data_IF_991094271582
#
_entry.id   IF_991094271582
#
_cell.length_a   1.000
_cell.length_b   1.000
_cell.length_c   1.000
_cell.angle_alpha   90.00
_cell.angle_beta   90.00
_cell.angle_gamma   90.00
#
_symmetry.space_group_name_H-M   'P 1'
#
loop_
_entity.id
_entity.type
_entity.pdbx_description
1 polymer ?
#
# COMPACT_ATOMS: atom_id res chain seq x y z
N UNK A 1 23.51 26.33 -58.27
CA UNK A 1 24.31 27.38 -57.49
C UNK A 1 23.84 27.44 -56.02
N UNK A 2 25.15 26.88 -55.14
CA UNK A 2 25.38 26.43 -53.89
C UNK A 2 24.86 27.22 -52.73
N UNK A 3 23.90 26.86 -51.27
CA UNK A 3 24.39 26.94 -50.57
C UNK A 3 25.13 26.16 -49.61
N UNK A 4 25.69 27.14 -48.46
CA UNK A 4 27.14 25.90 -48.19
C UNK A 4 26.16 25.25 -46.65
N UNK A 5 27.06 24.26 -46.90
CA UNK A 5 26.96 23.13 -45.75
C UNK A 5 27.73 23.64 -44.67
N UNK A 6 27.27 23.43 -43.03
CA UNK A 6 27.84 24.10 -41.91
C UNK A 6 28.17 22.67 -41.55
N UNK A 7 29.59 22.29 -41.67
CA UNK A 7 30.11 21.12 -40.25
C UNK A 7 30.79 22.30 -39.23
N UNK A 8 30.79 21.53 -37.97
CA UNK A 8 31.24 22.11 -37.15
C UNK A 8 32.54 20.86 -36.05
N UNK A 9 33.51 21.43 -35.53
CA UNK A 9 34.14 19.90 -35.44
C UNK A 9 34.29 19.09 -34.04
N UNK A 10 34.97 17.77 -33.71
CA UNK A 10 34.65 17.31 -32.59
C UNK A 10 34.44 17.49 -31.41
N UNK A 11 34.93 16.96 -30.75
CA UNK A 11 35.71 16.45 -29.06
C UNK A 11 35.89 17.74 -27.98
N UNK A 12 35.05 17.35 -27.11
CA UNK A 12 36.05 16.73 -25.84
C UNK A 12 35.01 16.32 -24.73
N UNK A 13 35.61 15.31 -24.44
CA UNK A 13 35.20 14.11 -22.84
C UNK A 13 35.51 14.64 -21.68
N UNK A 14 34.65 15.31 -20.94
CA UNK A 14 35.12 15.32 -19.69
C UNK A 14 34.66 14.62 -18.71
N UNK A 15 35.16 13.48 -18.43
CA UNK A 15 34.97 12.59 -17.29
C UNK A 15 35.20 12.73 -16.17
N UNK A 16 34.26 13.42 -15.25
CA UNK A 16 34.96 13.96 -13.62
C UNK A 16 35.31 12.80 -12.96
N UNK A 17 35.86 12.37 -12.30
CA UNK A 17 36.30 11.37 -11.53
C UNK A 17 36.57 11.64 -10.34
N UNK A 18 35.75 11.91 -9.69
CA UNK A 18 35.83 12.07 -8.03
C UNK A 18 36.05 10.83 -7.36
N UNK A 19 37.75 10.84 -6.46
CA UNK A 19 37.93 9.35 -5.82
C UNK A 19 37.96 10.33 -4.43
N UNK A 20 36.37 9.50 -3.44
CA UNK A 20 36.82 9.45 -2.61
C UNK A 20 36.82 8.57 -1.91
N UNK A 21 37.60 8.19 -0.79
CA UNK A 21 38.38 7.28 0.31
C UNK A 21 37.56 6.45 0.97
N UNK A 22 37.62 5.21 1.54
CA UNK A 22 36.82 4.33 1.70
C UNK A 22 37.35 4.20 3.18
N UNK A 23 36.17 3.97 4.10
CA UNK A 23 35.70 3.48 5.73
C UNK A 23 34.41 3.15 5.63
N UNK A 24 34.13 2.06 5.94
CA UNK A 24 34.26 0.81 6.50
C UNK A 24 33.42 -0.52 6.06
N UNK A 25 33.59 -1.50 5.76
CA UNK A 25 32.29 -2.62 5.14
C UNK A 25 31.65 -2.58 6.27
N UNK A 26 30.01 -2.34 5.86
CA UNK A 26 28.77 -2.84 6.34
C UNK A 26 28.64 -4.08 6.19
N UNK A 27 28.44 -5.38 6.95
CA UNK A 27 27.96 -6.70 6.11
C UNK A 27 26.97 -6.56 5.09
N UNK A 28 27.55 -7.91 4.07
CA UNK A 28 26.79 -7.84 3.06
C UNK A 28 25.74 -8.83 3.00
N UNK A 29 24.40 -8.49 4.00
CA UNK A 29 23.45 -9.14 3.55
C UNK A 29 22.89 -9.83 2.07
N UNK A 30 23.72 -10.38 1.46
CA UNK A 30 23.53 -11.08 -0.19
C UNK A 30 21.83 -11.91 0.21
N UNK A 31 20.89 -11.09 -0.69
CA UNK A 31 19.77 -11.69 -0.20
C UNK A 31 19.62 -12.22 -1.88
N UNK A 32 20.06 -13.48 -2.37
CA UNK A 32 20.22 -14.03 -3.53
C UNK A 32 18.96 -14.88 -2.66
N UNK A 33 17.64 -14.18 -3.14
CA UNK A 33 16.64 -15.80 -2.99
C UNK A 33 15.44 -14.79 -3.69
N UNK A 34 14.74 -15.99 -4.11
CA UNK A 34 13.69 -16.15 -4.93
C UNK A 34 12.37 -16.55 -4.11
N UNK A 35 11.96 -16.14 -2.64
CA UNK A 35 11.31 -16.52 -1.92
C UNK A 35 9.94 -16.81 -2.29
N UNK A 36 10.03 -18.34 -2.80
CA UNK A 36 9.12 -19.45 -2.86
C UNK A 36 8.60 -19.35 -1.79
N UNK A 37 7.11 -18.76 -1.14
CA UNK A 37 6.84 -19.42 -0.27
C UNK A 37 6.13 -20.36 -0.21
N UNK A 38 6.84 -21.03 0.84
CA UNK A 38 6.11 -22.75 0.98
C UNK A 38 4.70 -22.38 1.75
N UNK A 39 3.68 -23.13 1.60
CA UNK A 39 2.92 -23.63 2.12
C UNK A 39 2.70 -24.47 2.94
N UNK A 40 3.11 -24.33 4.61
CA UNK A 40 3.09 -25.17 5.47
C UNK A 40 3.05 -24.47 7.07
N UNK A 41 2.19 -24.96 8.26
CA UNK A 41 1.58 -24.34 8.98
C UNK A 41 0.69 -23.07 8.99
N UNK A 42 -0.35 -22.71 7.80
CA UNK A 42 -1.27 -21.95 8.26
C UNK A 42 -1.97 -22.53 9.58
N UNK A 43 -2.12 -21.57 10.55
CA UNK A 43 -2.92 -21.66 11.77
C UNK A 43 -4.57 -21.20 10.62
N UNK A 44 -5.10 -21.73 10.19
CA UNK A 44 -6.36 -21.69 9.46
C UNK A 44 -7.85 -20.65 10.23
N UNK A 45 -7.58 -19.53 9.81
CA UNK A 45 -9.03 -18.13 10.28
C UNK A 45 -9.82 -19.42 9.81
N UNK A 46 -10.51 -20.31 10.63
CA UNK A 46 -11.74 -21.09 10.15
C UNK A 46 -12.66 -20.04 9.23
N UNK A 47 -13.46 -20.44 8.25
CA UNK A 47 -14.42 -19.74 7.20
C UNK A 47 -15.87 -20.25 7.79
N UNK A 48 -16.23 -20.91 8.89
CA UNK A 48 -17.68 -21.27 9.50
C UNK A 48 -18.08 -20.58 10.46
N UNK A 49 -18.38 -19.21 10.04
CA UNK A 49 -20.15 -18.83 10.25
C UNK A 49 -20.37 -17.39 9.68
N UNK A 50 -20.38 -18.07 8.58
CA UNK A 50 -21.06 -16.51 7.39
C UNK A 50 -22.48 -16.03 8.61
N UNK A 51 -22.27 -15.59 9.71
CA UNK A 51 -23.90 -14.40 9.84
C UNK A 51 -23.35 -12.70 9.88
N UNK A 52 -24.45 -12.47 8.73
CA UNK A 52 -24.39 -11.14 8.31
C UNK A 52 -24.96 -10.42 9.75
N UNK A 53 -24.98 -9.74 10.91
CA UNK A 53 -25.15 -9.40 11.66
C UNK A 53 -24.23 -7.73 12.04
N UNK A 54 -24.61 -7.06 11.83
CA UNK A 54 -24.38 -5.58 12.58
C UNK A 54 -24.49 -5.97 13.67
N UNK A 55 -23.12 -6.04 14.68
CA UNK A 55 -23.19 -6.37 16.06
C UNK A 55 -22.15 -5.02 16.00
N UNK A 56 -22.31 -3.70 16.47
CA UNK A 56 -22.23 -2.71 17.11
C UNK A 56 -21.51 -2.98 18.31
N UNK A 57 -20.07 -3.66 18.28
CA UNK A 57 -19.44 -3.71 19.06
C UNK A 57 -18.84 -2.44 19.66
N UNK A 58 -19.37 -2.30 20.99
CA UNK A 58 -19.34 -1.39 21.53
C UNK A 58 -17.85 -1.04 22.12
N UNK A 59 -17.41 -0.39 21.85
CA UNK A 59 -15.71 0.24 22.95
C UNK A 59 -16.20 -0.05 24.23
N UNK A 60 -15.58 -1.22 25.11
CA UNK A 60 -15.58 -0.94 26.73
C UNK A 60 -14.50 -0.10 26.57
N UNK A 61 -14.37 0.75 27.62
CA UNK A 61 -13.84 1.86 27.77
C UNK A 61 -12.53 1.21 29.23
N UNK A 62 -10.99 0.65 28.56
CA UNK A 62 -10.69 1.61 29.26
C UNK A 62 -9.57 0.92 29.13
N UNK A 63 -8.62 1.71 28.14
CA UNK A 63 -7.25 2.25 28.42
C UNK A 63 -7.13 3.14 27.89
N UNK A 64 -6.74 4.80 28.47
CA UNK A 64 -6.77 5.99 27.69
C UNK A 64 -4.74 6.35 27.32
N UNK A 65 -4.71 4.93 26.61
CA UNK A 65 -3.06 4.76 26.04
C UNK A 65 -3.34 5.41 24.70
N UNK A 66 -2.52 6.46 24.44
CA UNK A 66 -2.04 7.27 22.64
C UNK A 66 -1.62 6.08 22.50
N UNK A 67 -3.14 4.90 22.04
CA UNK A 67 -2.17 4.08 21.05
C UNK A 67 -2.23 4.66 19.54
N UNK A 68 -1.65 4.52 18.72
CA UNK A 68 -1.32 4.80 17.40
C UNK A 68 -2.08 4.02 16.38
N UNK A 69 -3.62 4.35 15.84
CA UNK A 69 -4.18 3.85 14.94
C UNK A 69 -3.86 4.04 13.61
N UNK A 70 -3.27 2.52 13.02
CA UNK A 70 -2.61 3.01 11.79
C UNK A 70 -3.74 2.09 10.63
N UNK A 71 -4.20 2.96 9.92
CA UNK A 71 -5.29 2.11 9.28
C UNK A 71 -4.57 1.81 7.25
N UNK A 72 -4.21 1.04 7.14
CA UNK A 72 -3.69 -0.05 5.62
C UNK A 72 -5.31 -0.26 4.76
N UNK A 73 -4.93 0.36 3.63
CA UNK A 73 -6.63 -0.24 2.35
C UNK A 73 -5.92 -1.38 1.69
N UNK A 74 -6.86 -2.20 2.36
CA UNK A 74 -6.37 -4.06 1.16
C UNK A 74 -7.09 -3.92 0.37
N UNK A 75 -6.65 -3.46 -0.88
CA UNK A 75 -7.61 -3.60 -1.85
C UNK A 75 -7.28 -4.33 -3.31
N UNK A 76 -7.15 -5.54 -4.22
CA UNK A 76 -6.94 -6.35 -5.14
C UNK A 76 -6.52 -5.71 -6.12
N UNK A 77 -7.41 -4.31 -6.32
CA UNK A 77 -6.55 -3.06 -7.76
C UNK A 77 -5.55 -2.23 -7.65
N UNK A 78 -4.95 -2.40 -6.08
CA UNK A 78 -4.26 -1.73 -5.46
C UNK A 78 -3.19 -2.53 -4.97
N UNK A 79 -1.80 -1.89 -4.67
CA UNK A 79 -0.73 -2.52 -4.12
C UNK A 79 -0.61 -2.50 -2.49
N UNK A 80 -1.37 -3.89 -1.55
CA UNK A 80 -1.81 -2.99 -0.17
C UNK A 80 -0.31 -4.48 0.42
N UNK A 81 0.04 -5.54 -0.48
CA UNK A 81 1.11 -5.46 0.18
C UNK A 81 2.21 -4.63 0.37
N UNK A 82 2.44 -3.86 -0.59
CA UNK A 82 3.83 -2.33 -0.30
C UNK A 82 3.01 -1.95 0.39
N UNK A 83 2.35 -1.60 0.82
CA UNK A 83 1.47 -0.26 1.85
C UNK A 83 1.59 -1.06 3.27
N UNK A 84 1.47 -1.99 3.23
CA UNK A 84 1.65 -2.92 4.66
C UNK A 84 3.31 -2.98 5.01
N UNK A 85 3.69 -3.46 3.94
CA UNK A 85 5.01 -3.76 4.35
C UNK A 85 6.13 -2.29 4.84
N UNK A 86 5.96 -0.96 3.85
CA UNK A 86 6.06 0.21 4.40
C UNK A 86 6.14 0.20 6.13
N UNK A 87 4.58 0.47 5.94
CA UNK A 87 4.32 0.50 7.46
C UNK A 87 4.12 -0.40 9.19
N UNK A 88 4.70 -1.58 8.50
CA UNK A 88 5.65 -2.23 9.57
C UNK A 88 6.71 -2.11 9.51
N UNK A 89 7.43 -1.54 8.93
CA UNK A 89 8.59 -1.10 8.54
C UNK A 89 9.21 0.38 9.10
N UNK A 90 8.36 1.29 9.06
CA UNK A 90 8.66 2.50 9.09
C UNK A 90 7.96 3.08 10.32
N UNK A 91 6.54 2.95 10.54
CA UNK A 91 5.58 3.71 11.56
C UNK A 91 5.30 2.91 12.88
N UNK A 92 4.48 1.55 12.37
CA UNK A 92 4.39 0.73 13.16
C UNK A 92 5.53 0.41 14.39
N UNK A 93 4.89 0.50 15.77
CA UNK A 93 5.33 -0.44 16.89
C UNK A 93 4.70 -1.41 17.56
N UNK A 94 4.90 -1.83 18.55
CA UNK A 94 4.47 -2.82 19.29
C UNK A 94 3.10 -2.86 19.99
N UNK A 95 3.28 -1.56 20.49
CA UNK A 95 1.76 -1.05 21.01
C UNK A 95 0.89 -0.36 20.31
N UNK A 96 1.05 -0.06 18.69
CA UNK A 96 0.12 0.09 18.03
C UNK A 96 -1.07 -0.80 17.51
N UNK A 97 -1.97 -0.42 17.35
CA UNK A 97 -3.21 -0.92 16.17
C UNK A 97 -3.55 -0.67 15.23
N UNK A 98 -3.22 -1.57 14.49
CA UNK A 98 -3.02 -2.04 12.89
C UNK A 98 -4.73 -2.26 12.39
N UNK A 99 -5.55 -1.44 11.85
CA UNK A 99 -6.90 -1.53 11.33
C UNK A 99 -6.56 -1.88 9.24
N UNK A 100 -6.46 -3.04 9.17
CA UNK A 100 -6.64 -3.81 7.73
C UNK A 100 -8.03 -3.46 7.07
N UNK A 101 -8.11 -2.45 6.08
CA UNK A 101 -9.49 -2.32 5.94
C UNK A 101 -9.84 -2.69 4.53
N UNK A 102 -11.03 -3.53 4.20
CA UNK A 102 -11.12 -3.92 2.39
C UNK A 102 -12.50 -3.37 2.33
N UNK A 103 -12.91 -2.67 1.34
CA UNK A 103 -14.23 -1.94 0.75
C UNK A 103 -14.55 -2.60 -0.71
N UNK A 104 -15.10 -3.72 -0.45
CA UNK A 104 -16.10 -3.93 -1.28
C UNK A 104 -17.00 -3.13 -1.65
N UNK A 105 -17.26 -3.22 -3.27
CA UNK A 105 -18.22 -3.00 -4.05
C UNK A 105 -19.84 -2.87 -4.14
N UNK A 106 -20.43 -2.37 -3.93
CA UNK A 106 -21.96 -2.29 -4.42
C UNK A 106 -22.19 -3.05 -5.83
N UNK A 107 -22.08 -3.96 -6.19
CA UNK A 107 -22.26 -4.70 -7.97
C UNK A 107 -23.22 -4.85 -7.99
N UNK A 108 -24.19 -5.19 -9.11
CA UNK A 108 -25.77 -5.25 -9.67
C UNK A 108 -25.25 -6.75 -10.09
N UNK A 109 -24.19 -7.58 -10.11
CA UNK A 109 -23.64 -8.58 -10.66
C UNK A 109 -23.99 -9.57 -9.66
N UNK A 110 -24.41 -10.53 -10.03
CA UNK A 110 -25.14 -11.31 -9.62
C UNK A 110 -24.18 -12.36 -8.06
N UNK A 111 -24.96 -12.17 -6.79
CA UNK A 111 -25.12 -12.41 -5.48
C UNK A 111 -23.82 -13.49 -5.62
N UNK A 112 -23.52 -14.45 -6.11
CA UNK A 112 -22.37 -15.48 -6.10
C UNK A 112 -20.94 -15.04 -6.45
N UNK A 113 -21.05 -13.64 -7.15
CA UNK A 113 -19.52 -13.12 -7.46
C UNK A 113 -19.68 -12.24 -6.75
N UNK A 114 -20.36 -11.48 -5.91
CA UNK A 114 -19.78 -10.65 -4.73
C UNK A 114 -19.84 -11.45 -3.20
N UNK A 115 -20.22 -12.61 -3.49
CA UNK A 115 -19.39 -13.72 -2.49
C UNK A 115 -18.09 -14.47 -2.49
N UNK A 116 -18.01 -14.97 -3.53
CA UNK A 116 -16.16 -15.11 -4.12
C UNK A 116 -15.91 -13.72 -3.96
N UNK A 117 -15.86 -12.91 -4.44
CA UNK A 117 -14.66 -11.17 -4.00
C UNK A 117 -15.17 -11.24 -2.76
N UNK A 118 -15.64 -11.59 -1.91
CA UNK A 118 -15.43 -10.84 -0.64
C UNK A 118 -15.07 -12.45 0.35
N UNK A 119 -14.76 -13.49 -0.32
CA UNK A 119 -14.27 -14.54 0.66
C UNK A 119 -12.58 -14.62 0.14
N UNK A 120 -12.32 -14.41 -1.06
CA UNK A 120 -10.50 -13.80 -1.32
C UNK A 120 -10.09 -12.80 -0.76
N UNK A 121 -10.52 -11.59 -0.85
CA UNK A 121 -10.48 -10.64 0.12
C UNK A 121 -10.51 -10.75 1.79
N UNK A 122 -11.17 -11.45 2.07
CA UNK A 122 -10.98 -12.12 3.95
C UNK A 122 -9.78 -13.10 3.66
N UNK A 123 -9.71 -13.88 2.91
CA UNK A 123 -8.28 -14.65 2.70
C UNK A 123 -7.08 -14.07 2.50
N UNK A 124 -7.20 -12.93 1.72
CA UNK A 124 -6.26 -11.45 1.95
C UNK A 124 -6.10 -10.99 3.29
N UNK A 125 -7.08 -10.44 3.85
CA UNK A 125 -7.12 -9.97 4.82
C UNK A 125 -6.27 -10.53 6.18
N UNK A 126 -7.06 -12.29 6.13
CA UNK A 126 -6.21 -13.00 7.25
C UNK A 126 -4.83 -13.26 6.93
N UNK A 127 -4.10 -13.41 5.90
CA UNK A 127 -3.06 -13.33 5.29
C UNK A 127 -2.18 -12.13 5.22
N UNK A 128 -2.76 -11.13 5.39
CA UNK A 128 -1.93 -9.67 5.96
C UNK A 128 -2.13 -9.51 7.50
N UNK A 129 -2.70 -9.95 7.86
CA UNK A 129 -3.17 -10.29 9.53
C UNK A 129 -1.91 -11.42 10.23
N UNK A 130 -2.12 -12.30 9.39
CA UNK A 130 -0.22 -13.30 9.77
C UNK A 130 0.56 -12.67 9.45
N UNK A 131 1.07 -11.88 8.31
CA UNK A 131 2.40 -10.60 7.93
C UNK A 131 2.50 -9.75 9.35
N UNK A 132 1.55 -9.30 10.19
CA UNK A 132 1.56 -8.09 11.18
C UNK A 132 1.99 -8.83 12.37
N UNK A 133 1.81 -9.96 12.90
CA UNK A 133 1.45 -10.38 13.94
C UNK A 133 2.91 -11.32 14.21
N UNK A 134 3.07 -11.38 12.76
CA UNK A 134 4.69 -12.56 12.54
C UNK A 134 5.73 -11.43 12.51
N UNK A 135 5.37 -9.79 12.15
CA UNK A 135 6.90 -9.22 12.22
C UNK A 135 6.81 -7.97 12.88
N UNK A 136 5.64 -8.07 14.05
CA UNK A 136 5.99 -7.63 15.06
C UNK A 136 4.90 -8.04 15.95
N UNK A 137 5.34 -8.99 16.88
CA UNK A 137 4.88 -9.35 17.98
C UNK A 137 4.55 -8.10 18.86
N UNK A 138 2.87 -8.58 19.97
CA UNK A 138 2.54 -7.41 20.57
C UNK A 138 1.28 -6.36 19.23
N UNK A 139 1.47 -6.65 18.02
CA UNK A 139 1.27 -5.44 17.98
C UNK A 139 -0.81 -6.06 17.70
N UNK A 140 -1.60 -4.84 18.08
CA UNK A 140 -3.09 -5.39 17.69
C UNK A 140 -3.35 -5.26 16.34
N UNK A 141 -4.14 -6.36 15.58
CA UNK A 141 -4.86 -6.16 14.17
C UNK A 141 -6.39 -6.43 14.21
N UNK A 142 -6.74 -5.47 13.59
CA UNK A 142 -8.89 -5.53 13.46
C UNK A 142 -8.53 -5.51 12.43
N UNK A 143 -9.21 -6.50 11.95
CA UNK A 143 -9.84 -6.57 10.22
C UNK A 143 -11.62 -5.89 10.39
N UNK A 144 -11.25 -5.03 9.11
CA UNK A 144 -12.42 -4.54 9.23
C UNK A 144 -12.88 -4.49 7.47
N UNK A 145 -14.51 -4.94 7.18
CA UNK A 145 -14.19 -4.84 5.86
C UNK A 145 -16.23 -4.18 5.93
N UNK A 146 -16.15 -3.52 4.99
CA UNK A 146 -17.06 -2.56 4.54
C UNK A 146 -17.51 -2.48 3.27
N UNK A 147 -18.52 -2.12 2.96
CA UNK A 147 -19.54 -2.24 1.63
C UNK A 147 -19.82 -0.69 1.24
N UNK A 148 -19.45 -0.28 -0.44
CA UNK A 148 -20.13 1.32 -0.61
C UNK A 148 -19.70 1.38 -2.26
N UNK A 149 -20.63 2.24 -2.32
CA UNK A 149 -20.84 2.41 -4.17
C UNK A 149 -19.54 3.41 -4.29
N UNK A 150 -18.83 4.21 -3.48
CA UNK A 150 -17.50 5.10 -3.58
C UNK A 150 -16.42 4.27 -2.86
N UNK A 151 -15.59 3.50 -2.83
CA UNK A 151 -14.71 3.04 -2.03
C UNK A 151 -13.68 4.11 -1.76
N UNK A 152 -13.83 5.63 -2.40
CA UNK A 152 -12.84 6.62 -1.51
C UNK A 152 -13.62 7.51 -0.33
N UNK A 153 -14.96 7.40 -0.45
CA UNK A 153 -15.83 7.90 0.65
C UNK A 153 -16.09 6.85 1.57
N UNK A 154 -15.62 5.75 1.43
CA UNK A 154 -16.02 5.38 2.64
C UNK A 154 -14.46 5.07 3.55
N UNK A 155 -13.34 4.85 3.03
CA UNK A 155 -12.05 4.66 3.30
C UNK A 155 -11.80 5.91 4.17
N UNK A 156 -12.61 7.22 3.96
CA UNK A 156 -12.27 8.47 4.26
C UNK A 156 -13.05 8.60 5.75
N UNK A 157 -14.18 7.74 5.67
CA UNK A 157 -15.31 7.63 6.76
C UNK A 157 -14.96 6.89 7.71
N UNK A 158 -14.40 5.83 7.47
CA UNK A 158 -13.97 4.73 7.92
C UNK A 158 -12.51 5.34 9.05
N UNK A 159 -11.71 6.25 8.03
CA UNK A 159 -10.54 6.84 8.84
C UNK A 159 -10.84 7.51 10.37
N UNK A 160 -11.76 8.26 9.58
CA UNK A 160 -12.41 8.89 11.35
C UNK A 160 -12.67 8.51 12.06
N UNK A 161 -13.97 7.19 11.76
CA UNK A 161 -14.94 6.34 12.67
C UNK A 161 -13.74 6.07 13.79
N UNK A 162 -12.94 4.91 13.17
CA UNK A 162 -11.73 4.49 13.85
C UNK A 162 -10.66 5.45 14.42
N UNK A 163 -10.85 6.83 14.76
CA UNK A 163 -9.88 7.81 14.87
C UNK A 163 -8.53 7.24 13.99
N UNK A 164 -8.25 6.62 12.67
CA UNK A 164 -7.05 6.33 12.13
C UNK A 164 -5.94 7.73 12.45
N UNK A 165 -5.00 7.36 13.23
CA UNK A 165 -3.88 8.38 12.72
C UNK A 165 -3.31 8.79 11.64
N UNK A 166 -2.92 7.66 10.87
CA UNK A 166 -2.68 7.48 9.76
C UNK A 166 -2.91 6.52 8.92
N UNK A 167 -3.79 7.05 6.98
CA UNK A 167 -3.73 5.92 6.56
C UNK A 167 -2.81 5.61 5.65
N UNK A 168 -2.63 4.44 5.06
CA UNK A 168 -1.63 3.96 4.36
C UNK A 168 -2.50 3.47 3.09
N UNK A 169 -1.88 4.11 1.61
CA UNK A 169 -2.32 3.01 0.51
C UNK A 169 -1.74 2.35 -0.25
N UNK A 170 -2.06 1.61 -0.88
CA UNK A 170 -0.85 0.89 -2.00
C UNK A 170 -1.19 1.61 -3.02
N UNK A 171 0.11 1.86 -3.93
CA UNK A 171 0.19 3.03 -5.09
C UNK A 171 0.67 1.72 -6.37
N UNK A 172 -0.09 0.55 -6.52
CA UNK A 172 0.26 -0.09 -7.96
C UNK A 172 0.83 0.54 -9.18
N UNK A 173 2.51 -0.21 -9.51
CA UNK A 173 2.81 0.34 -10.48
C UNK A 173 2.29 -0.04 -11.83
N UNK A 174 1.86 0.72 -12.72
CA UNK A 174 1.36 0.42 -13.79
C UNK A 174 2.71 -0.02 -15.19
N UNK A 175 2.37 -0.73 -16.15
CA UNK A 175 3.71 -0.77 -16.96
C UNK A 175 2.92 0.46 -17.57
N UNK A 176 4.27 1.34 -18.56
CA UNK A 176 3.54 1.94 -19.50
C UNK A 176 2.50 2.03 -20.30
N UNK A 177 2.45 0.58 -21.09
CA UNK A 177 1.24 0.68 -22.03
C UNK A 177 0.10 0.33 -21.17
N UNK A 178 0.16 -0.21 -20.26
CA UNK A 178 -1.26 0.07 -19.26
C UNK A 178 -1.67 1.57 -18.89
N UNK A 179 -0.75 2.37 -19.01
CA UNK A 179 -1.13 3.57 -19.31
C UNK A 179 -1.54 4.16 -20.64
N UNK A 180 -0.56 3.81 -21.68
CA UNK A 180 -1.25 4.24 -23.33
C UNK A 180 -2.64 3.81 -23.22
N UNK A 181 -3.02 2.27 -23.40
CA UNK A 181 -3.89 1.58 -23.18
C UNK A 181 -5.44 2.52 -22.09
N UNK A 182 -5.06 3.51 -21.27
CA UNK A 182 -6.07 4.24 -20.87
C UNK A 182 -6.27 5.44 -21.43
N UNK A 183 -5.13 6.56 -21.70
CA UNK A 183 -5.28 7.48 -22.62
C UNK A 183 -6.56 6.93 -24.04
N UNK A 184 -6.39 5.92 -24.34
CA UNK A 184 -7.17 5.69 -25.81
C UNK A 184 -8.87 5.52 -25.24
N UNK A 185 -8.63 4.71 -24.10
CA UNK A 185 -10.08 3.96 -23.45
C UNK A 185 -10.84 5.41 -22.86
N UNK A 186 -10.47 5.96 -22.39
CA UNK A 186 -10.86 7.38 -21.90
C UNK A 186 -11.00 7.09 -20.76
N UNK A 187 -10.92 5.61 -19.92
CA UNK A 187 -11.34 5.00 -18.63
C UNK A 187 -10.10 6.01 -17.65
N UNK A 188 -10.72 7.13 -16.88
CA UNK A 188 -10.45 7.62 -15.77
C UNK A 188 -11.14 6.79 -14.64
N UNK A 189 -10.40 7.17 -13.55
CA UNK A 189 -10.97 5.80 -12.44
C UNK A 189 -9.95 4.66 -12.15
N UNK A 190 -9.05 4.66 -11.54
CA UNK A 190 -8.66 3.63 -10.77
C UNK A 190 -7.40 4.32 -9.65
N UNK A 191 -6.98 5.41 -9.91
CA UNK A 191 -6.43 6.36 -9.43
C UNK A 191 -7.19 7.36 -8.03
N UNK A 192 -8.44 7.17 -8.61
CA UNK A 192 -9.59 8.07 -7.76
C UNK A 192 -9.61 8.03 -6.31
N UNK A 193 -9.66 6.83 -5.95
CA UNK A 193 -9.09 5.80 -4.67
C UNK A 193 -8.19 6.80 -3.29
N UNK A 194 -6.94 6.46 -3.91
CA UNK A 194 -6.22 7.15 -4.13
C UNK A 194 -5.81 8.46 -3.93
N UNK A 195 -6.18 9.02 -4.50
CA UNK A 195 -6.04 10.49 -4.55
C UNK A 195 -7.04 11.03 -4.37
N UNK A 196 -8.17 11.00 -4.02
CA UNK A 196 -9.30 11.31 -3.52
C UNK A 196 -8.99 11.47 -1.43
N UNK A 197 -8.29 10.19 -1.15
CA UNK A 197 -7.92 10.16 0.25
C UNK A 197 -7.11 11.01 0.52
N UNK A 198 -5.91 11.22 0.01
CA UNK A 198 -5.23 12.14 0.27
C UNK A 198 -5.36 13.36 0.39
N UNK A 199 -6.65 13.84 -0.59
CA UNK A 199 -7.00 14.96 -0.53
C UNK A 199 -8.41 15.55 0.97
N UNK A 200 -8.82 14.68 0.86
CA UNK A 200 -10.27 14.30 1.62
C UNK A 200 -10.03 13.51 3.06
N UNK A 201 -9.11 13.34 3.31
CA UNK A 201 -8.89 12.26 4.82
C UNK A 201 -8.17 13.33 5.59
N UNK A 202 -8.93 13.12 6.80
CA UNK A 202 -8.28 14.28 8.15
C UNK A 202 -7.33 14.34 8.82
N UNK A 203 -6.60 12.83 8.24
CA UNK A 203 -5.69 12.39 9.13
C UNK A 203 -4.65 12.22 8.40
N UNK A 204 -3.42 12.02 8.67
CA UNK A 204 -2.10 12.12 7.64
C UNK A 204 -2.40 10.61 6.87
N UNK A 205 -2.15 11.27 5.90
CA UNK A 205 -2.62 10.18 4.39
C UNK A 205 -1.56 9.56 3.18
N UNK A 206 -0.81 8.43 3.07
CA UNK A 206 0.33 7.96 2.63
C UNK A 206 -0.04 7.15 1.57
N UNK A 207 0.47 7.50 0.63
CA UNK A 207 0.20 6.35 -0.66
C UNK A 207 1.32 5.86 -0.94
N UNK A 208 2.10 4.56 -0.92
CA UNK A 208 3.10 3.96 -0.91
C UNK A 208 3.38 3.16 -2.58
N UNK A 209 4.40 3.27 -2.96
CA UNK A 209 4.78 2.82 -3.92
C UNK A 209 6.59 1.94 -4.23
N UNK A 210 6.50 0.69 -4.04
CA UNK A 210 8.26 0.32 -4.45
C UNK A 210 8.88 0.80 -5.87
N UNK A 211 9.84 2.29 -5.22
CA UNK A 211 10.56 2.23 -6.74
C UNK A 211 10.89 1.74 -7.42
N UNK A 212 12.06 0.73 -6.87
CA UNK A 212 12.61 -0.42 -7.53
C UNK A 212 12.41 -1.59 -6.81
N UNK A 213 12.83 -2.39 -7.91
CA UNK A 213 13.28 -3.95 -7.54
C UNK A 213 14.25 -4.38 -7.26
N UNK A 214 15.45 -3.54 -7.86
CA UNK A 214 16.76 -3.75 -8.00
C UNK A 214 17.57 -3.04 -6.29
N UNK A 215 17.12 -1.94 -6.65
CA UNK A 215 17.41 -0.63 -5.48
C UNK A 215 16.77 -0.76 -4.19
N UNK A 216 15.56 -1.73 -3.57
CA UNK A 216 14.55 -1.35 -2.92
C UNK A 216 14.32 0.64 -2.84
N UNK A 217 13.18 0.61 -1.83
CA UNK A 217 13.43 2.38 -1.96
C UNK A 217 11.54 2.36 -1.65
N UNK A 218 11.10 3.48 -1.36
CA UNK A 218 9.63 3.49 -1.30
C UNK A 218 9.84 4.87 -2.07
N UNK A 219 8.52 5.06 -3.30
CA UNK A 219 8.35 6.12 -3.57
C UNK A 219 6.90 6.46 -2.41
N UNK A 220 6.62 7.88 -1.93
CA UNK A 220 5.74 8.05 -1.15
C UNK A 220 5.39 9.49 -2.16
N UNK A 221 3.86 9.76 -1.90
CA UNK A 221 2.76 10.64 -1.77
C UNK A 221 2.15 11.12 -1.20
N UNK A 222 1.78 12.15 -0.34
CA UNK A 222 0.73 12.83 0.40
C UNK A 222 0.37 14.12 -0.05
N UNK A 223 -0.56 14.70 0.99
CA UNK A 223 -1.41 15.77 0.76
C UNK A 223 -0.27 17.03 0.10
N UNK A 224 0.57 17.24 0.39
CA UNK A 224 1.72 17.96 0.43
C UNK A 224 3.11 18.09 -0.62
N UNK A 225 3.13 16.54 -0.71
CA UNK A 225 4.61 16.32 -1.74
C UNK A 225 4.19 14.96 -2.53
N UNK A 226 4.49 15.00 -3.50
CA UNK A 226 4.64 14.12 -4.77
C UNK A 226 5.65 12.96 -5.35
N UNK A 227 5.52 11.83 -5.16
CA UNK A 227 6.73 10.61 -5.37
C UNK A 227 7.68 11.33 -4.79
N UNK A 228 7.87 11.90 -3.46
CA UNK A 228 9.11 12.07 -2.85
C UNK A 228 9.96 10.51 -2.13
N UNK A 229 11.36 10.09 -2.14
CA UNK A 229 11.69 9.12 -2.34
C UNK A 229 12.11 9.43 -0.49
N UNK A 230 11.81 8.04 -0.15
CA UNK A 230 12.40 7.41 1.03
C UNK A 230 13.17 6.21 0.98
N UNK A 231 14.82 6.27 1.41
CA UNK A 231 15.44 5.12 1.17
C UNK A 231 15.00 4.53 2.45
N UNK A 232 15.41 3.01 2.37
CA UNK A 232 15.07 1.63 3.10
C UNK A 232 16.26 1.41 3.85
#
# INVERSE_FOLDING_TARGET
>A
MNRFRAKLHGFCMSRAVVRVRARSPCQQYKNTGSIKFNDSDSKYCSSTEMSFNSVESRPDSESIGNNNRVMVVVDPSLDPNCALQWALSHTVQSQDTILLLYVSKISKEGEKANIEINQRAYELLCSMKNMCQTKKPGVQVEIVMQEGKEKGAVVVEEAKQHKASLLVLGQRKRSIMWRMLRIWTRKKSRSRVVEYCIQKANCMTIAVRRKSSKYGGYLITTKRHKNFWLLA
#
